data_IF_070082255100
#
_entry.id   IF_070082255100
#
_cell.length_a   1.000
_cell.length_b   1.000
_cell.length_c   1.000
_cell.angle_alpha   90.00
_cell.angle_beta   90.00
_cell.angle_gamma   90.00
#
_symmetry.space_group_name_H-M   'P 1'
#
loop_
_entity.id
_entity.type
_entity.pdbx_description
1 polymer ?
#
# COMPACT_ATOMS: atom_id res chain seq x y z
N UNK A 1 -5.14 -24.41 8.33
CA UNK A 1 -4.93 -23.76 9.92
C UNK A 1 -4.34 -22.94 10.04
N UNK A 2 -3.82 -21.69 9.81
CA UNK A 2 -2.91 -20.72 9.85
C UNK A 2 -2.54 -20.48 11.55
N UNK A 3 -1.64 -20.55 12.30
CA UNK A 3 -1.44 -20.37 13.35
C UNK A 3 -1.53 -18.72 14.35
N UNK A 4 -2.59 -18.29 15.38
CA UNK A 4 -2.41 -17.43 15.47
C UNK A 4 -1.25 -16.24 15.48
N UNK A 5 0.14 -16.71 15.80
CA UNK A 5 1.22 -16.14 15.91
C UNK A 5 1.79 -15.97 14.89
N UNK A 6 1.06 -15.71 13.34
CA UNK A 6 1.60 -15.63 12.31
C UNK A 6 1.71 -13.86 12.06
N UNK A 7 1.30 -13.11 12.76
CA UNK A 7 0.99 -11.77 12.63
C UNK A 7 1.78 -11.43 13.70
N UNK A 8 2.61 -11.96 14.23
CA UNK A 8 3.52 -11.60 15.39
C UNK A 8 5.00 -11.24 14.89
N UNK A 9 5.00 -12.21 13.41
CA UNK A 9 6.04 -12.20 13.10
C UNK A 9 6.30 -11.43 11.81
N UNK A 10 5.41 -11.07 10.94
CA UNK A 10 5.70 -9.43 9.88
C UNK A 10 6.25 -8.42 10.70
N UNK A 11 7.62 -8.30 10.10
CA UNK A 11 8.21 -6.76 10.34
C UNK A 11 7.74 -5.87 9.89
N UNK A 12 7.46 -4.73 10.92
CA UNK A 12 7.02 -3.65 10.33
C UNK A 12 7.58 -3.03 9.26
N UNK A 13 6.89 -3.44 7.62
CA UNK A 13 7.74 -2.98 6.79
C UNK A 13 7.73 -1.69 6.62
N UNK A 14 8.80 -1.00 7.65
CA UNK A 14 9.38 0.34 7.87
C UNK A 14 9.12 0.64 6.20
N UNK A 15 8.02 2.06 5.98
CA UNK A 15 7.88 3.01 5.16
C UNK A 15 9.06 3.17 4.69
N UNK A 16 9.89 2.77 3.59
CA UNK A 16 11.23 2.91 3.29
C UNK A 16 10.78 3.97 1.90
N UNK A 17 10.26 5.35 2.37
CA UNK A 17 10.72 6.39 1.56
C UNK A 17 12.14 6.72 1.13
N UNK A 18 12.73 5.78 0.33
CA UNK A 18 13.89 6.65 0.01
C UNK A 18 13.46 6.45 -1.68
N UNK A 19 13.55 7.98 -1.87
CA UNK A 19 13.27 8.99 -2.91
C UNK A 19 14.63 8.94 -3.59
N UNK A 20 14.91 8.12 -4.09
CA UNK A 20 15.89 7.61 -5.02
C UNK A 20 15.94 8.87 -5.85
N UNK A 21 16.96 9.36 -5.58
CA UNK A 21 17.49 11.00 -6.16
C UNK A 21 17.34 10.68 -7.50
N UNK A 22 16.76 10.61 -8.79
CA UNK A 22 17.15 10.68 -10.23
C UNK A 22 17.78 12.03 -10.75
N UNK A 23 19.02 11.57 -10.17
CA UNK A 23 20.16 12.65 -10.92
C UNK A 23 19.49 13.34 -12.38
N UNK A 24 18.98 14.65 -12.30
CA UNK A 24 18.49 14.99 -13.74
C UNK A 24 19.74 15.35 -14.41
N UNK A 25 19.89 14.50 -15.75
CA UNK A 25 20.98 14.89 -16.66
C UNK A 25 20.65 16.27 -16.96
N UNK A 26 22.06 17.27 -17.08
CA UNK A 26 21.90 18.39 -17.23
C UNK A 26 21.47 18.98 -18.72
N UNK A 27 20.45 19.39 -19.21
CA UNK A 27 20.20 19.96 -20.32
C UNK A 27 19.80 21.83 -19.86
N UNK A 28 21.01 22.25 -20.27
CA UNK A 28 20.87 23.78 -20.17
C UNK A 28 20.33 24.53 -20.75
N UNK A 29 19.17 25.50 -20.24
CA UNK A 29 18.51 26.14 -21.03
C UNK A 29 19.18 27.41 -21.48
N UNK A 30 18.69 28.21 -22.21
CA UNK A 30 19.48 29.43 -22.21
C UNK A 30 19.15 30.59 -21.87
N UNK A 31 19.49 31.80 -21.72
CA UNK A 31 19.39 32.48 -21.08
C UNK A 31 18.37 33.77 -21.10
N UNK A 32 17.18 34.16 -20.18
CA UNK A 32 16.33 34.86 -19.99
C UNK A 32 16.55 35.82 -19.66
N UNK A 33 15.86 37.31 -19.76
CA UNK A 33 16.07 38.66 -19.82
C UNK A 33 15.99 38.75 -18.10
N UNK A 34 16.55 39.70 -17.62
CA UNK A 34 16.66 40.04 -16.03
C UNK A 34 15.14 40.33 -15.90
N UNK A 35 14.18 40.13 -15.16
CA UNK A 35 13.06 40.45 -14.17
C UNK A 35 13.21 39.81 -12.93
N UNK A 36 13.22 40.93 -11.58
CA UNK A 36 13.30 40.62 -10.18
C UNK A 36 12.24 40.27 -10.05
N UNK A 37 12.40 38.87 -9.53
CA UNK A 37 11.33 38.04 -8.97
C UNK A 37 11.33 38.39 -7.41
N UNK A 38 10.78 38.66 -6.56
CA UNK A 38 10.52 39.09 -5.35
C UNK A 38 10.70 37.60 -4.59
N UNK A 39 11.66 37.07 -4.47
CA UNK A 39 11.93 35.08 -3.64
C UNK A 39 11.43 35.79 -2.30
N UNK A 40 9.86 35.58 -1.84
CA UNK A 40 9.57 34.89 -0.60
C UNK A 40 9.86 33.46 -0.19
N UNK A 41 10.38 32.82 0.55
CA UNK A 41 11.00 31.83 0.63
C UNK A 41 9.61 30.88 1.46
N UNK A 42 8.91 29.97 0.51
CA UNK A 42 8.04 29.03 0.99
C UNK A 42 8.39 28.28 2.03
N UNK A 43 7.74 28.27 2.95
CA UNK A 43 8.09 27.56 4.47
C UNK A 43 7.73 26.07 3.95
N UNK A 44 8.55 25.21 4.07
CA UNK A 44 8.38 23.61 3.85
C UNK A 44 8.19 23.05 5.16
N UNK A 45 6.56 23.20 4.67
CA UNK A 45 6.34 22.24 6.01
C UNK A 45 7.12 20.79 5.90
N UNK A 46 7.34 20.47 7.44
CA UNK A 46 8.36 19.69 7.91
C UNK A 46 6.87 18.45 8.09
N UNK A 47 7.22 17.17 6.83
CA UNK A 47 6.93 15.86 7.33
C UNK A 47 7.04 15.09 7.88
N UNK A 48 6.69 15.34 9.46
CA UNK A 48 7.79 14.73 10.47
C UNK A 48 7.58 12.95 10.16
N UNK A 49 8.97 12.66 10.42
CA UNK A 49 9.12 10.86 9.98
C UNK A 49 8.33 10.54 11.73
N UNK A 50 7.02 10.08 11.17
CA UNK A 50 6.54 9.38 12.50
C UNK A 50 7.40 7.76 12.84
N UNK A 51 7.85 7.90 13.18
CA UNK A 51 8.27 6.61 13.99
C UNK A 51 7.27 5.88 14.09
N UNK A 52 6.44 4.89 13.24
CA UNK A 52 5.47 3.76 13.57
C UNK A 52 5.99 3.38 14.84
N UNK A 53 5.61 3.06 15.84
CA UNK A 53 5.76 2.37 17.05
C UNK A 53 5.20 0.50 16.51
N UNK A 54 5.91 -0.35 16.51
CA UNK A 54 5.92 -1.70 15.94
C UNK A 54 5.12 -2.40 16.94
N UNK A 55 4.74 -2.13 18.14
CA UNK A 55 3.57 -2.40 19.29
C UNK A 55 2.79 -1.85 18.94
N UNK A 56 2.37 -1.06 18.88
CA UNK A 56 1.13 -0.32 18.43
C UNK A 56 0.80 -1.21 17.02
N UNK A 57 1.66 -0.87 15.85
CA UNK A 57 1.12 -1.51 14.63
C UNK A 57 0.70 -3.04 14.68
N UNK A 58 1.64 -3.84 15.71
CA UNK A 58 0.81 -5.02 15.91
C UNK A 58 -0.63 -5.34 16.54
N UNK A 59 -0.62 -4.19 17.67
CA UNK A 59 -2.11 -3.67 18.27
C UNK A 59 -3.20 -3.79 16.90
N UNK A 60 -2.61 -3.14 16.21
CA UNK A 60 -3.91 -2.14 15.07
C UNK A 60 -3.87 -3.37 13.94
N UNK A 61 -2.73 -4.34 13.51
CA UNK A 61 -2.94 -5.91 12.54
C UNK A 61 -3.73 -6.41 13.24
N UNK A 62 -3.49 -6.82 14.76
CA UNK A 62 -4.46 -7.85 15.41
C UNK A 62 -6.53 -7.64 15.21
N UNK A 63 -6.58 -5.93 15.93
CA UNK A 63 -7.84 -5.51 15.70
C UNK A 63 -8.30 -5.83 14.02
N UNK A 64 -7.22 -5.11 12.90
CA UNK A 64 -7.82 -5.09 11.86
C UNK A 64 -8.21 -6.79 11.36
N UNK A 65 -7.59 -7.50 11.42
CA UNK A 65 -7.84 -8.86 11.16
C UNK A 65 -9.10 -9.63 11.94
N UNK A 66 -9.13 -8.71 12.83
CA UNK A 66 -11.10 -9.45 13.64
C UNK A 66 -12.31 -8.85 13.08
N UNK A 67 -11.87 -6.97 12.35
CA UNK A 67 -12.79 -6.85 11.52
C UNK A 67 -12.73 -7.27 10.49
N UNK A 68 -11.72 -7.43 9.98
CA UNK A 68 -11.41 -8.23 8.41
C UNK A 68 -12.38 -9.32 8.06
N UNK A 69 -12.63 -10.38 9.41
CA UNK A 69 -13.23 -11.50 8.93
C UNK A 69 -14.59 -11.24 9.55
N UNK A 70 -15.14 -10.21 10.50
CA UNK A 70 -16.02 -9.75 10.20
C UNK A 70 -16.97 -8.98 8.97
N UNK A 71 -16.66 -8.19 8.09
CA UNK A 71 -16.60 -7.93 6.95
C UNK A 71 -16.79 -8.74 6.15
N UNK A 72 -16.24 -9.83 5.80
CA UNK A 72 -15.88 -10.60 5.02
C UNK A 72 -17.00 -12.41 4.95
N UNK A 73 -17.48 -12.30 6.31
CA UNK A 73 -19.02 -12.95 6.62
C UNK A 73 -19.94 -12.61 6.04
N UNK A 74 -20.24 -11.05 6.55
CA UNK A 74 -21.31 -10.06 6.49
C UNK A 74 -21.89 -9.77 5.07
N UNK A 75 -20.57 -9.66 4.32
CA UNK A 75 -20.38 -9.45 2.89
C UNK A 75 -20.67 -10.93 2.17
N UNK A 76 -20.29 -11.91 2.46
CA UNK A 76 -19.80 -13.46 1.88
C UNK A 76 -18.81 -13.02 0.73
N UNK A 77 -17.80 -12.07 1.04
CA UNK A 77 -17.02 -11.61 0.02
C UNK A 77 -15.75 -12.31 -0.15
N UNK A 78 -15.54 -13.25 0.33
CA UNK A 78 -13.65 -14.59 0.17
C UNK A 78 -13.42 -14.30 -1.01
N UNK A 79 -13.94 -15.07 -2.43
CA UNK A 79 -13.54 -15.20 -3.41
C UNK A 79 -12.97 -14.27 -4.00
N UNK A 80 -13.44 -12.54 -3.71
CA UNK A 80 -13.11 -11.56 -4.70
C UNK A 80 -11.93 -10.61 -3.66
N UNK A 81 -11.93 -11.20 -2.28
CA UNK A 81 -10.72 -11.11 -1.27
C UNK A 81 -9.36 -11.58 -1.58
N UNK A 82 -9.73 -12.72 -2.07
CA UNK A 82 -8.39 -13.64 -2.14
C UNK A 82 -8.32 -13.40 -3.52
N UNK A 83 -8.84 -13.42 -4.40
CA UNK A 83 -8.69 -13.02 -6.27
C UNK A 83 -7.93 -11.27 -5.85
N UNK A 84 -8.34 -10.87 -5.65
CA UNK A 84 -7.67 -9.07 -5.09
C UNK A 84 -6.37 -9.17 -4.89
N UNK A 85 -6.17 -9.81 -4.08
CA UNK A 85 -4.94 -10.09 -2.98
C UNK A 85 -3.60 -10.99 -4.40
N UNK A 86 -4.51 -12.01 -4.52
CA UNK A 86 -3.47 -12.92 -5.66
C UNK A 86 -3.21 -11.84 -6.98
N UNK A 87 -3.95 -10.98 -7.61
CA UNK A 87 -3.51 -9.83 -9.21
C UNK A 87 -2.50 -8.98 -8.15
N UNK A 88 -2.47 -8.84 -7.13
CA UNK A 88 -1.70 -7.73 -6.59
C UNK A 88 -0.17 -8.17 -6.07
N UNK A 89 -0.17 -9.34 -5.72
CA UNK A 89 1.04 -10.62 -5.88
C UNK A 89 1.45 -10.92 -6.83
N UNK A 90 0.57 -11.00 -8.27
CA UNK A 90 0.92 -11.79 -9.72
C UNK A 90 2.28 -11.06 -10.51
N UNK A 91 2.03 -9.77 -9.76
CA UNK A 91 2.69 -9.02 -11.10
C UNK A 91 3.90 -8.74 -10.71
N UNK A 92 4.82 -10.02 -9.65
CA UNK A 92 5.98 -10.50 -9.26
C UNK A 92 7.45 -10.77 -10.60
N UNK A 93 8.52 -9.99 -10.65
CA UNK A 93 9.13 -10.73 -11.40
C UNK A 93 10.56 -10.53 -10.88
N UNK A 94 11.08 -12.07 -10.79
CA UNK A 94 12.40 -11.73 -10.19
C UNK A 94 13.67 -11.66 -11.06
N UNK A 95 13.34 -11.14 -12.35
CA UNK A 95 15.10 -10.23 -12.95
C UNK A 95 15.08 -9.10 -12.92
N UNK A 96 13.81 -7.98 -12.22
CA UNK A 96 13.85 -6.66 -12.01
C UNK A 96 14.74 -6.93 -10.45
N UNK A 97 15.21 -5.79 -10.13
CA UNK A 97 15.30 -4.99 -8.39
C UNK A 97 14.25 -4.61 -7.68
N UNK A 98 14.27 -4.19 -6.60
CA UNK A 98 13.19 -4.05 -5.78
C UNK A 98 13.51 -2.27 -6.18
N UNK A 99 12.53 -1.37 -6.33
CA UNK A 99 10.89 -1.97 -6.12
C UNK A 99 10.11 -2.50 -7.51
N UNK A 100 10.86 -2.24 -8.86
CA UNK A 100 10.36 -2.67 -9.86
C UNK A 100 9.97 -4.04 -10.01
N UNK A 101 10.57 -4.73 -9.33
CA UNK A 101 9.78 -6.22 -8.88
C UNK A 101 8.51 -6.51 -9.05
N UNK A 102 8.03 -5.83 -8.96
CA UNK A 102 6.49 -5.93 -8.23
C UNK A 102 5.83 -6.70 -7.10
N UNK A 103 4.79 -7.50 -7.08
CA UNK A 103 4.41 -8.42 -6.00
C UNK A 103 3.65 -7.46 -5.16
N UNK A 104 3.59 -8.49 -3.96
CA UNK A 104 2.70 -7.76 -2.83
C UNK A 104 2.53 -6.46 -2.24
N UNK A 105 2.62 -5.50 -2.89
CA UNK A 105 3.11 -3.99 -2.66
C UNK A 105 2.07 -3.02 -2.74
N UNK A 106 0.90 -3.72 -2.92
CA UNK A 106 -0.57 -2.80 -2.56
C UNK A 106 -1.07 -1.91 -3.90
N UNK A 107 0.23 -2.33 -4.97
CA UNK A 107 0.06 -1.52 -6.39
C UNK A 107 -1.73 -1.79 -7.22
N UNK A 108 -2.07 -2.73 -6.78
CA UNK A 108 -3.09 -3.15 -7.22
C UNK A 108 -4.37 -1.69 -7.11
N UNK A 109 -4.29 -1.01 -6.08
CA UNK A 109 -5.15 0.15 -5.48
C UNK A 109 -5.43 1.09 -6.53
N UNK A 110 -4.23 1.55 -7.23
CA UNK A 110 -4.02 2.30 -8.59
C UNK A 110 -5.27 2.10 -9.33
N UNK A 111 -6.10 3.08 -9.90
CA UNK A 111 -6.49 2.82 -11.15
C UNK A 111 -6.65 2.38 -12.49
N UNK A 112 -5.05 3.12 -12.94
CA UNK A 112 -4.51 2.61 -14.10
C UNK A 112 -4.16 0.84 -13.55
N UNK A 113 -3.84 0.25 -12.81
CA UNK A 113 -3.63 -0.75 -12.08
C UNK A 113 -5.36 -1.58 -12.16
N UNK A 114 -6.08 -1.34 -12.00
CA UNK A 114 -7.69 -1.88 -11.51
C UNK A 114 -8.31 -1.92 -13.23
N UNK A 115 -8.14 -1.35 -13.96
CA UNK A 115 -8.43 -1.05 -15.51
C UNK A 115 -7.93 -1.84 -16.35
N UNK A 116 -7.09 -2.86 -15.96
CA UNK A 116 -6.32 -3.83 -16.72
C UNK A 116 -7.52 -5.05 -16.96
N UNK A 117 -7.94 -5.22 -18.04
CA UNK A 117 -8.79 -6.05 -18.34
C UNK A 117 -8.58 -7.81 -17.22
N UNK A 118 -7.84 -7.94 -17.25
CA UNK A 118 -7.34 -9.11 -16.08
C UNK A 118 -7.38 -8.97 -14.74
N UNK A 119 -8.11 -7.55 -14.20
CA UNK A 119 -8.68 -7.10 -12.82
C UNK A 119 -9.98 -6.61 -12.65
N UNK A 120 -10.60 -7.05 -14.45
CA UNK A 120 -12.34 -6.50 -14.38
C UNK A 120 -12.88 -7.05 -13.16
N UNK A 121 -13.55 -6.14 -12.48
CA UNK A 121 -14.45 -6.21 -11.47
C UNK A 121 -14.27 -5.87 -9.89
N UNK A 122 -12.46 -5.95 -10.13
CA UNK A 122 -11.98 -5.94 -8.73
C UNK A 122 -12.11 -4.49 -8.00
N UNK A 123 -12.05 -3.62 -8.29
CA UNK A 123 -12.61 -2.14 -8.13
C UNK A 123 -13.56 -2.70 -6.74
N UNK A 124 -14.41 -3.44 -6.70
CA UNK A 124 -15.24 -3.69 -5.70
C UNK A 124 -14.45 -4.19 -4.19
N UNK A 125 -13.56 -5.39 -4.54
CA UNK A 125 -12.78 -5.55 -3.04
C UNK A 125 -12.15 -4.56 -2.57
N UNK A 126 -11.97 -3.42 -3.71
CA UNK A 126 -11.06 -1.90 -3.25
C UNK A 126 -12.17 -1.13 -2.13
N UNK A 127 -13.22 -0.93 -2.47
CA UNK A 127 -14.07 -0.51 -2.39
C UNK A 127 -14.72 -1.15 -0.48
N UNK A 128 -14.62 -2.43 -0.55
CA UNK A 128 -15.17 -3.15 0.66
C UNK A 128 -13.86 -2.82 1.48
N UNK A 129 -12.35 -2.92 1.59
CA UNK A 129 -11.23 -2.51 2.19
C UNK A 129 -11.39 -1.11 2.80
N UNK A 130 -11.67 0.14 1.62
CA UNK A 130 -11.81 1.36 2.56
C UNK A 130 -12.13 1.89 3.62
N UNK A 131 -13.25 1.44 4.05
CA UNK A 131 -13.13 1.89 5.06
C UNK A 131 -12.84 1.32 6.52
N UNK A 132 -12.08 0.09 6.37
CA UNK A 132 -11.28 -0.31 7.60
C UNK A 132 -9.86 0.22 7.04
N UNK A 133 -9.10 0.23 6.06
CA UNK A 133 -8.14 1.26 5.78
C UNK A 133 -8.37 2.60 6.50
N UNK A 134 -9.25 3.33 6.65
CA UNK A 134 -9.63 4.62 6.86
C UNK A 134 -9.20 4.32 8.49
N UNK A 135 -9.67 3.64 9.10
CA UNK A 135 -9.54 3.02 10.38
C UNK A 135 -8.32 3.32 11.27
N UNK A 136 -7.52 2.55 10.11
CA UNK A 136 -6.09 2.58 10.60
C UNK A 136 -5.54 2.33 9.80
N UNK A 137 -5.04 4.58 9.96
CA UNK A 137 -3.87 4.75 8.48
C UNK A 137 -2.12 4.81 9.04
N UNK A 138 -1.84 3.29 9.95
CA UNK A 138 -0.73 3.71 9.68
C UNK A 138 -0.17 2.15 8.87
N UNK A 139 -1.52 1.29 8.88
CA UNK A 139 -1.02 0.27 8.08
C UNK A 139 -0.78 0.26 7.00
N UNK A 140 0.00 -0.12 6.26
CA UNK A 140 -0.22 0.02 4.59
C UNK A 140 -1.04 -0.87 4.07
N UNK A 141 -1.19 -0.72 2.64
CA UNK A 141 -2.24 -0.63 1.87
C UNK A 141 -1.91 -2.41 1.50
N UNK A 142 -0.52 -2.84 1.14
CA UNK A 142 0.15 -3.97 0.62
C UNK A 142 -0.49 -4.69 2.02
N UNK A 143 0.18 -4.13 3.71
CA UNK A 143 -0.19 -5.20 4.42
C UNK A 143 -1.83 -5.68 4.73
N UNK A 144 -2.51 -4.58 4.55
CA UNK A 144 -4.16 -4.45 4.39
C UNK A 144 -4.61 -6.23 3.41
N UNK A 145 -4.26 -5.83 2.23
CA UNK A 145 -5.06 -6.34 1.41
C UNK A 145 -4.21 -8.16 1.62
N UNK A 146 -3.18 -8.32 1.88
CA UNK A 146 -2.45 -9.37 2.09
C UNK A 146 -3.17 -10.26 3.49
N UNK A 147 -3.42 -9.63 4.34
CA UNK A 147 -4.60 -9.63 5.99
C UNK A 147 -5.43 -9.92 5.00
N UNK A 148 -6.19 -9.65 4.53
CA UNK A 148 -8.04 -9.66 4.30
C UNK A 148 -7.89 -11.12 3.50
N UNK A 149 -7.00 -11.62 2.60
CA UNK A 149 -6.95 -12.42 1.94
C UNK A 149 -6.39 -13.60 3.07
N UNK A 150 -5.81 -13.65 3.70
CA UNK A 150 -5.36 -14.46 4.79
C UNK A 150 -6.39 -14.57 5.89
N UNK A 151 -7.23 -13.75 5.93
CA UNK A 151 -8.53 -13.71 6.65
C UNK A 151 -9.37 -14.71 6.16
N UNK A 152 -9.85 -14.36 4.90
CA UNK A 152 -10.61 -15.14 3.71
C UNK A 152 -10.45 -16.44 3.26
N UNK A 153 -9.28 -17.12 3.90
CA UNK A 153 -8.84 -18.65 3.84
C UNK A 153 -9.17 -19.35 5.22
N UNK A 154 -9.84 -18.64 6.34
CA UNK A 154 -9.75 -19.17 7.80
C UNK A 154 -10.90 -19.73 8.13
N UNK A 155 -11.77 -20.33 7.03
CA UNK A 155 -12.90 -20.94 6.95
C UNK A 155 -13.04 -22.08 7.11
#
# INVERSE_FOLDING_TARGET
VVPDHWYDRLPPRLGLYSVSLMEPVCFAPPPLPSFLLVVQPLSMASTDTTSVDPEQYAKDLRAMADELTAMIDDLNCDPIIVRFAWHDSGTYDKSLPWPQCGGASGGIIYDVELKHEANAGLAKARRYLEPIKAKYPLVSWADLIQLASACALKH
#
